data_IF_782603615598
#
_entry.id   IF_782603615598
#
_cell.length_a   1.000
_cell.length_b   1.000
_cell.length_c   1.000
_cell.angle_alpha   90.00
_cell.angle_beta   90.00
_cell.angle_gamma   90.00
#
_symmetry.space_group_name_H-M   'P 1'
#
loop_
_entity.id
_entity.type
_entity.pdbx_description
1 polymer ?
#
# COMPACT_ATOMS: atom_id res chain seq x y z
N UNK A 1 -7.07 -4.60 -13.50
CA UNK A 1 -6.06 -4.01 -13.42
C UNK A 1 -4.10 -4.76 -13.60
N UNK A 2 -3.63 -3.71 -14.33
CA UNK A 2 -2.18 -4.40 -13.92
C UNK A 2 -1.05 -3.00 -14.12
N UNK A 3 -0.54 -3.17 -12.86
CA UNK A 3 1.21 -1.97 -12.55
C UNK A 3 2.19 -3.06 -12.92
N UNK A 4 3.09 -2.18 -14.26
CA UNK A 4 4.39 -2.50 -14.16
C UNK A 4 5.11 -1.32 -13.88
N UNK A 5 6.66 -1.96 -13.09
CA UNK A 5 6.89 -0.59 -12.58
C UNK A 5 8.51 -1.38 -13.19
N UNK A 6 9.65 -0.39 -13.05
CA UNK A 6 10.79 -0.79 -13.43
C UNK A 6 11.82 -0.09 -12.73
N UNK A 7 13.39 -0.94 -12.32
CA UNK A 7 14.23 -0.37 -11.18
C UNK A 7 14.74 0.65 -11.45
N UNK A 8 14.03 1.73 -12.74
CA UNK A 8 14.54 3.06 -13.16
C UNK A 8 13.23 3.80 -12.81
N UNK A 9 12.23 3.68 -11.40
CA UNK A 9 11.33 4.04 -11.25
C UNK A 9 10.23 4.79 -11.99
N UNK A 10 10.55 4.18 -13.71
CA UNK A 10 8.97 4.31 -14.66
C UNK A 10 7.74 3.52 -14.43
N UNK A 11 6.44 3.47 -14.04
CA UNK A 11 5.68 2.65 -14.26
C UNK A 11 4.58 3.27 -15.16
N UNK A 12 3.88 1.95 -15.49
CA UNK A 12 2.87 2.01 -16.51
C UNK A 12 1.65 0.77 -15.87
N UNK A 13 0.54 1.55 -15.88
CA UNK A 13 -0.62 0.70 -15.23
C UNK A 13 -1.66 0.64 -16.83
N UNK A 14 -2.26 -0.57 -16.86
CA UNK A 14 -3.58 -0.32 -17.05
C UNK A 14 -5.10 -0.89 -16.82
N UNK A 15 -5.61 -0.74 -16.67
CA UNK A 15 -7.14 -0.76 -16.40
C UNK A 15 -8.44 -1.60 -17.33
N UNK A 16 -8.94 -2.69 -16.93
CA UNK A 16 -9.78 -3.27 -18.25
C UNK A 16 -11.03 -2.07 -18.06
N UNK A 17 -11.70 -1.31 -17.58
CA UNK A 17 -12.71 -0.85 -17.71
C UNK A 17 -12.33 0.60 -16.72
N UNK A 18 -12.64 1.95 -17.61
CA UNK A 18 -11.58 3.54 -16.83
C UNK A 18 -12.65 4.00 -16.61
N UNK A 19 -13.71 3.20 -16.79
CA UNK A 19 -15.64 4.23 -16.67
C UNK A 19 -16.17 4.07 -15.32
N UNK A 20 -14.94 3.29 -14.55
CA UNK A 20 -15.39 2.39 -13.23
C UNK A 20 -16.04 3.46 -12.16
N UNK A 21 -17.10 4.05 -11.71
CA UNK A 21 -17.47 5.25 -10.68
C UNK A 21 -17.51 4.76 -9.56
N UNK A 22 -16.44 5.44 -9.19
CA UNK A 22 -15.98 5.12 -7.26
C UNK A 22 -17.44 6.05 -6.65
N UNK A 23 -17.11 5.28 -5.16
CA UNK A 23 -17.85 5.64 -4.28
C UNK A 23 -16.84 5.82 -3.05
N UNK A 24 -17.62 6.46 -2.10
CA UNK A 24 -16.91 6.71 -0.44
C UNK A 24 -17.68 5.82 0.18
N UNK A 25 -16.88 4.93 0.99
CA UNK A 25 -17.32 4.67 2.43
C UNK A 25 -18.04 5.43 3.21
N UNK A 26 -18.21 4.21 4.27
CA UNK A 26 -19.02 5.27 5.50
C UNK A 26 -17.84 6.08 6.28
N UNK A 27 -16.65 5.85 6.26
CA UNK A 27 -15.54 6.57 6.97
C UNK A 27 -14.86 8.07 5.78
N UNK A 28 -15.14 8.02 4.56
CA UNK A 28 -15.10 8.97 3.82
C UNK A 28 -13.83 8.71 2.93
N UNK A 29 -13.71 7.47 2.79
CA UNK A 29 -12.17 7.16 2.20
C UNK A 29 -12.76 6.21 0.67
N UNK A 30 -12.38 6.56 -0.20
CA UNK A 30 -12.47 6.03 -1.52
C UNK A 30 -12.40 4.45 -1.35
N UNK A 31 -14.01 4.23 -1.68
CA UNK A 31 -13.99 2.53 -1.67
C UNK A 31 -13.11 1.75 -2.71
N UNK A 32 -12.53 1.44 -2.96
CA UNK A 32 -11.58 0.74 -3.62
C UNK A 32 -11.55 -0.49 -3.76
N UNK A 33 -12.01 -1.54 -2.98
CA UNK A 33 -12.50 -2.60 -3.19
C UNK A 33 -13.61 -2.87 -3.96
N UNK A 34 -14.81 -2.15 -4.02
CA UNK A 34 -16.02 -1.99 -4.71
C UNK A 34 -15.61 -1.96 -6.37
N UNK A 35 -14.70 -0.82 -6.17
CA UNK A 35 -13.72 -0.97 -8.15
C UNK A 35 -13.53 -2.11 -8.56
N UNK A 36 -12.37 -2.55 -7.74
CA UNK A 36 -11.99 -3.77 -7.57
C UNK A 36 -12.24 -5.35 -7.87
N UNK A 37 -12.77 -5.33 -6.57
CA UNK A 37 -13.83 -6.40 -6.50
C UNK A 37 -13.13 -7.43 -5.64
N UNK A 38 -13.82 -8.61 -4.84
CA UNK A 38 -13.10 -9.48 -4.28
C UNK A 38 -13.13 -10.86 -4.40
N UNK A 39 -13.64 -11.13 -6.09
CA UNK A 39 -13.83 -11.97 -6.93
C UNK A 39 -12.08 -12.08 -8.02
N UNK A 40 -11.39 -12.82 -7.59
CA UNK A 40 -9.96 -12.89 -8.57
C UNK A 40 -9.07 -13.30 -8.01
N UNK A 41 -7.46 -13.06 -8.24
CA UNK A 41 -6.14 -13.11 -7.70
C UNK A 41 -5.12 -11.54 -7.78
N UNK A 42 -4.76 -11.99 -7.11
CA UNK A 42 -3.03 -10.87 -7.19
C UNK A 42 -2.20 -11.66 -7.34
N UNK A 43 -1.76 -11.05 -8.76
CA UNK A 43 -0.65 -12.25 -9.18
C UNK A 43 0.49 -11.01 -9.46
N UNK A 44 1.45 -11.57 -8.63
CA UNK A 44 2.96 -10.70 -8.63
C UNK A 44 4.27 -11.13 -9.52
N UNK A 45 4.72 -10.79 -10.54
CA UNK A 45 5.35 -10.87 -11.35
C UNK A 45 7.18 -10.26 -11.21
N UNK A 46 8.17 -10.98 -10.80
CA UNK A 46 9.28 -10.08 -10.42
C UNK A 46 10.54 -11.06 -11.29
N UNK A 47 10.84 -9.99 -11.82
CA UNK A 47 12.70 -10.62 -12.78
C UNK A 47 13.23 -10.14 -11.86
N UNK A 48 14.06 -11.42 -11.47
CA UNK A 48 15.13 -11.00 -10.12
C UNK A 48 16.70 -11.35 -10.83
N UNK A 49 16.65 -11.21 -12.99
CA UNK A 49 17.78 -11.89 -13.47
C UNK A 49 17.66 -12.96 -13.69
N UNK A 50 16.84 -14.11 -13.37
CA UNK A 50 17.05 -15.52 -13.19
C UNK A 50 16.32 -15.88 -14.56
N UNK A 51 16.72 -16.91 -14.76
CA UNK A 51 16.58 -17.48 -16.03
C UNK A 51 14.98 -17.66 -16.30
N UNK A 52 14.15 -17.76 -15.56
CA UNK A 52 12.82 -17.43 -15.14
C UNK A 52 12.27 -16.50 -14.13
N UNK A 53 11.34 -15.27 -14.32
CA UNK A 53 10.79 -14.56 -13.63
C UNK A 53 10.33 -15.14 -12.41
N UNK A 54 10.22 -14.96 -10.76
CA UNK A 54 9.13 -15.31 -9.62
C UNK A 54 7.87 -14.59 -9.89
N UNK A 55 7.11 -15.58 -9.78
CA UNK A 55 5.32 -15.48 -9.88
C UNK A 55 4.57 -16.14 -8.70
N UNK A 56 4.32 -15.28 -7.69
CA UNK A 56 3.39 -15.42 -6.90
C UNK A 56 1.93 -15.20 -7.46
N UNK A 57 1.17 -15.78 -6.22
CA UNK A 57 -0.47 -15.50 -6.84
C UNK A 57 -1.15 -16.03 -5.55
N UNK A 58 -2.12 -15.19 -5.45
CA UNK A 58 -2.77 -15.11 -3.99
C UNK A 58 -4.02 -14.93 -4.45
N UNK A 59 -5.54 -15.50 -3.83
CA UNK A 59 -7.14 -14.93 -4.50
C UNK A 59 -6.97 -13.70 -3.38
N UNK A 60 -7.61 -12.78 -3.98
CA UNK A 60 -8.13 -11.39 -3.20
C UNK A 60 -8.81 -11.77 -2.23
N UNK A 61 -8.12 -10.86 -0.81
CA UNK A 61 -9.55 -10.92 0.20
C UNK A 61 -10.30 -9.81 0.10
N UNK A 62 -10.44 -8.77 0.50
CA UNK A 62 -10.94 -7.52 0.30
C UNK A 62 -10.89 -6.79 -1.11
N UNK A 63 -10.19 -6.75 -2.21
CA UNK A 63 -10.06 -6.12 -3.20
C UNK A 63 -9.40 -4.42 -2.46
N UNK A 64 -9.08 -3.94 -1.67
CA UNK A 64 -8.38 -3.33 -1.26
C UNK A 64 -6.78 -3.17 -1.53
N UNK A 65 -6.60 -2.58 -2.05
CA UNK A 65 -4.89 -2.39 -2.87
C UNK A 65 -3.88 -3.20 -1.59
N UNK A 66 -3.86 -2.42 -0.62
CA UNK A 66 -3.11 -2.66 0.76
C UNK A 66 -3.33 -3.72 1.63
N UNK A 67 -4.22 -3.86 1.95
CA UNK A 67 -4.93 -5.19 2.66
C UNK A 67 -4.10 -6.66 1.43
N UNK A 68 -4.83 -6.84 0.35
CA UNK A 68 -4.09 -7.89 -0.46
C UNK A 68 -2.76 -8.13 -0.83
N UNK A 69 -2.23 -6.87 -0.77
CA UNK A 69 -0.58 -6.97 -0.46
C UNK A 69 0.03 -7.84 0.58
N UNK A 70 -0.57 -6.90 1.37
CA UNK A 70 -0.70 -7.78 2.95
C UNK A 70 -0.46 -8.88 2.76
N UNK A 71 -1.67 -9.40 2.55
CA UNK A 71 -1.78 -10.98 2.77
C UNK A 71 -1.06 -12.13 1.75
N UNK A 72 -0.58 -11.18 0.19
CA UNK A 72 0.41 -11.75 -0.58
C UNK A 72 1.81 -11.77 0.29
N UNK A 73 2.10 -11.19 0.69
CA UNK A 73 3.66 -11.22 1.35
C UNK A 73 3.75 -11.95 1.84
N UNK A 74 2.54 -12.47 3.27
CA UNK A 74 2.33 -13.63 4.65
C UNK A 74 2.00 -14.27 3.83
N UNK A 75 1.44 -14.68 2.76
CA UNK A 75 1.17 -16.20 2.25
C UNK A 75 1.91 -16.94 1.05
N UNK A 76 2.08 -15.84 -0.05
CA UNK A 76 3.09 -16.34 -0.59
C UNK A 76 4.74 -16.03 -0.72
N UNK A 77 5.60 -15.14 0.25
CA UNK A 77 6.46 -14.82 0.47
C UNK A 77 7.24 -15.09 1.91
N UNK A 78 6.20 -15.73 2.79
CA UNK A 78 6.44 -15.61 3.97
C UNK A 78 7.31 -14.64 4.89
N UNK A 79 6.78 -13.58 4.22
CA UNK A 79 7.35 -11.97 5.01
C UNK A 79 5.87 -11.38 5.50
N UNK A 80 5.87 -11.41 7.14
CA UNK A 80 4.83 -10.57 7.50
C UNK A 80 4.91 -8.99 7.40
N UNK A 81 4.21 -8.20 6.31
CA UNK A 81 4.34 -7.05 5.78
C UNK A 81 2.77 -6.21 6.17
N UNK A 82 2.88 -5.09 6.69
CA UNK A 82 1.92 -4.12 6.65
C UNK A 82 2.11 -3.83 5.08
N UNK A 83 1.26 -3.27 4.39
CA UNK A 83 1.07 -2.22 2.83
C UNK A 83 0.10 -1.10 3.33
N UNK A 84 0.13 0.15 3.00
CA UNK A 84 -0.45 1.11 3.51
C UNK A 84 -0.31 1.93 2.20
N UNK A 85 -1.15 2.52 1.09
CA UNK A 85 -1.53 2.80 -0.39
C UNK A 85 -2.33 3.74 0.34
N UNK A 86 -2.07 5.15 -0.11
CA UNK A 86 -3.22 6.08 -0.18
C UNK A 86 -3.51 7.10 -1.71
N UNK A 87 -4.64 7.65 -1.73
CA UNK A 87 -4.50 8.46 -3.09
C UNK A 87 -5.71 10.02 -2.57
N UNK A 88 -5.33 11.05 -2.48
CA UNK A 88 -5.68 11.96 -2.44
C UNK A 88 -6.50 12.63 -3.78
N UNK A 89 -8.14 12.71 -4.03
CA UNK A 89 -8.74 13.31 -5.20
C UNK A 89 -9.08 14.42 -4.65
N UNK A 90 -9.17 15.21 -5.59
CA UNK A 90 -10.33 17.18 -4.89
C UNK A 90 -11.73 16.65 -5.43
N UNK A 91 -12.29 17.46 -5.17
CA UNK A 91 -13.94 17.56 -5.94
C UNK A 91 -13.97 17.52 -7.19
N UNK A 92 -13.20 17.73 -8.08
CA UNK A 92 -13.18 17.73 -9.71
C UNK A 92 -12.15 16.06 -10.38
N UNK A 93 -12.49 15.25 -9.21
CA UNK A 93 -11.81 13.98 -9.62
C UNK A 93 -9.97 13.71 -9.81
N UNK A 94 -9.59 15.12 -10.02
CA UNK A 94 -8.73 15.12 -10.10
C UNK A 94 -7.51 14.73 -8.80
N UNK A 95 -6.34 13.79 -9.48
CA UNK A 95 -4.90 13.15 -8.38
C UNK A 95 -4.63 14.67 -7.71
N UNK A 96 -4.86 15.05 -6.28
CA UNK A 96 -3.42 15.84 -5.69
C UNK A 96 -2.90 15.10 -5.12
N UNK A 97 -2.32 14.00 -4.67
CA UNK A 97 -1.26 13.27 -4.20
C UNK A 97 -1.83 11.84 -4.48
N UNK A 98 -0.61 10.94 -4.21
CA UNK A 98 -0.64 9.58 -4.28
C UNK A 98 0.49 9.18 -3.09
N UNK A 99 0.67 7.98 -2.37
CA UNK A 99 1.48 7.68 -1.83
C UNK A 99 1.13 6.29 -1.23
N UNK A 100 2.40 5.83 0.17
CA UNK A 100 2.16 4.15 0.15
C UNK A 100 3.43 4.39 0.91
N UNK A 101 3.26 3.11 1.87
CA UNK A 101 4.51 2.19 2.52
C UNK A 101 4.73 0.86 2.36
N UNK A 102 5.51 0.14 2.63
CA UNK A 102 5.45 -1.33 3.05
C UNK A 102 6.36 -1.43 4.32
N UNK A 103 5.78 -2.27 5.33
CA UNK A 103 6.91 -1.65 6.56
C UNK A 103 6.86 -3.91 6.25
N UNK A 104 8.08 -4.44 6.47
CA UNK A 104 8.24 -6.16 6.66
C UNK A 104 9.30 -6.33 7.44
N UNK A 105 8.88 -7.25 8.11
CA UNK A 105 9.19 -7.84 9.49
C UNK A 105 10.39 -8.64 8.97
N UNK A 106 11.57 -8.07 9.86
CA UNK A 106 13.15 -9.43 8.97
C UNK A 106 12.87 -10.79 10.35
N UNK A 107 13.62 -11.49 9.67
CA UNK A 107 13.44 -13.20 10.35
C UNK A 107 13.85 -12.95 11.82
N UNK A 108 14.94 -12.03 12.20
CA UNK A 108 14.93 -11.49 13.48
C UNK A 108 14.36 -10.26 14.33
N UNK A 109 12.92 -10.17 13.74
CA UNK A 109 12.58 -9.34 14.62
C UNK A 109 11.57 -10.03 16.21
N UNK A 110 11.99 -9.10 17.08
CA UNK A 110 11.45 -9.17 18.05
C UNK A 110 9.90 -9.32 18.45
N UNK A 111 9.57 -9.19 19.64
CA UNK A 111 7.80 -8.88 20.10
C UNK A 111 7.45 -7.88 20.43
N UNK A 112 8.63 -6.62 20.76
CA UNK A 112 8.47 -5.57 20.67
C UNK A 112 8.13 -4.84 19.33
N UNK A 113 9.49 -4.97 18.30
CA UNK A 113 9.56 -4.83 17.20
C UNK A 113 7.75 -4.76 16.52
N UNK A 114 7.31 -6.28 16.81
CA UNK A 114 5.82 -5.81 16.07
C UNK A 114 5.07 -5.16 16.90
N UNK A 115 4.98 -5.19 18.37
CA UNK A 115 4.28 -4.56 18.79
C UNK A 115 4.41 -2.49 18.97
N UNK A 116 5.26 -2.43 18.57
CA UNK A 116 6.19 -1.03 17.99
C UNK A 116 5.22 -0.58 16.67
N UNK A 117 5.42 -1.60 15.78
CA UNK A 117 4.97 -1.44 14.26
C UNK A 117 3.39 -1.38 13.98
N UNK A 118 2.70 -2.30 15.12
CA UNK A 118 1.05 -1.91 14.93
C UNK A 118 0.90 -0.94 16.03
N UNK A 119 1.33 -0.54 16.81
CA UNK A 119 1.12 1.11 17.59
C UNK A 119 1.28 1.91 16.51
N UNK A 120 2.63 1.90 15.63
CA UNK A 120 2.98 3.27 14.36
C UNK A 120 1.56 2.99 13.36
N UNK A 121 1.41 1.53 12.60
CA UNK A 121 -0.07 1.85 12.17
C UNK A 121 -1.00 2.32 12.30
N UNK A 122 -1.65 1.91 13.75
CA UNK A 122 -2.84 2.33 13.91
C UNK A 122 -2.46 4.51 13.69
N UNK A 123 -1.50 5.08 14.07
CA UNK A 123 -1.36 6.14 14.48
C UNK A 123 -1.31 7.01 13.35
N UNK A 124 -0.93 6.14 11.73
CA UNK A 124 -0.95 6.37 10.50
C UNK A 124 -1.93 6.38 10.09
N UNK A 125 -2.97 5.30 10.37
CA UNK A 125 -4.43 5.04 10.44
C UNK A 125 -5.14 6.70 10.71
N UNK A 126 -4.71 6.87 12.25
CA UNK A 126 -6.03 8.03 12.43
C UNK A 126 -5.46 9.35 12.10
N UNK A 127 -4.02 9.35 11.60
CA UNK A 127 -3.76 10.72 11.20
C UNK A 127 -4.63 11.12 9.54
N UNK A 128 -4.35 9.75 8.95
CA UNK A 128 -5.30 9.64 7.89
C UNK A 128 -6.64 10.09 7.61
N UNK A 129 -6.98 9.99 8.84
CA UNK A 129 -8.57 10.52 8.99
C UNK A 129 -8.57 11.71 9.33
N UNK A 130 -7.51 12.37 10.36
CA UNK A 130 -7.47 13.74 10.76
C UNK A 130 -7.42 14.49 9.35
N UNK A 131 -6.73 14.29 8.80
CA UNK A 131 -6.32 15.08 7.16
C UNK A 131 -7.47 14.98 6.40
N UNK A 132 -8.23 13.91 6.50
CA UNK A 132 -9.75 14.23 5.70
C UNK A 132 -10.78 15.42 6.40
N UNK A 133 -10.44 15.29 7.50
CA UNK A 133 -11.42 16.00 8.27
C UNK A 133 -10.88 17.78 8.49
N UNK A 134 -9.79 18.44 7.43
CA UNK A 134 -9.54 19.44 7.60
C UNK A 134 -8.29 19.78 8.30
N UNK A 135 -7.97 19.24 9.50
CA UNK A 135 -7.03 19.60 10.01
C UNK A 135 -5.24 19.67 9.57
N UNK A 136 -4.57 20.90 9.57
CA UNK A 136 -3.69 21.45 8.76
C UNK A 136 -2.14 20.45 9.13
N UNK A 137 -1.68 20.69 7.75
CA UNK A 137 -0.56 19.51 7.80
C UNK A 137 0.62 19.68 8.31
N UNK A 138 0.82 20.29 9.23
CA UNK A 138 2.20 20.27 9.96
C UNK A 138 3.00 19.43 10.92
N UNK A 139 2.64 18.17 11.43
CA UNK A 139 2.84 17.13 11.90
C UNK A 139 3.00 16.01 11.22
N UNK A 140 2.42 15.57 9.74
CA UNK A 140 2.38 14.39 9.12
C UNK A 140 4.09 14.10 8.33
N UNK A 141 5.03 15.10 8.46
CA UNK A 141 6.41 14.77 7.97
C UNK A 141 7.28 14.08 8.65
N UNK A 142 6.81 14.22 10.03
CA UNK A 142 7.50 14.34 11.17
C UNK A 142 7.56 12.28 12.28
N UNK A 143 6.36 11.78 11.41
CA UNK A 143 6.25 10.13 11.97
C UNK A 143 6.97 9.25 10.82
N UNK A 144 7.08 9.52 9.88
CA UNK A 144 8.26 8.73 8.86
C UNK A 144 9.64 9.07 8.55
N UNK A 145 10.32 10.18 9.79
CA UNK A 145 11.26 10.39 9.54
C UNK A 145 12.38 10.30 10.75
N UNK A 146 11.46 9.02 11.61
CA UNK A 146 11.92 8.13 12.48
C UNK A 146 12.14 6.66 11.87
N UNK A 147 13.30 6.39 11.29
CA UNK A 147 13.69 5.12 10.71
C UNK A 147 14.57 4.85 11.52
N UNK A 148 13.99 3.76 12.55
CA UNK A 148 15.22 3.33 13.57
C UNK A 148 16.13 2.07 12.37
N UNK A 149 17.74 2.42 12.55
CA UNK A 149 18.60 1.77 11.88
C UNK A 149 18.33 0.38 11.59
N UNK A 150 17.21 -0.45 12.34
CA UNK A 150 16.64 -1.78 11.83
C UNK A 150 15.48 -1.41 10.90
N UNK A 151 15.52 -0.50 9.87
CA UNK A 151 14.04 -0.44 9.01
C UNK A 151 15.20 0.11 7.61
N UNK A 152 14.90 -0.99 6.72
CA UNK A 152 15.83 -0.52 5.54
C UNK A 152 14.92 0.49 4.43
N UNK A 153 15.50 2.06 4.61
CA UNK A 153 14.33 2.78 4.00
C UNK A 153 14.59 2.41 1.93
N UNK A 154 13.47 1.78 1.15
CA UNK A 154 13.29 1.72 0.79
C UNK A 154 13.39 3.02 -0.36
N UNK A 155 13.88 3.36 -1.27
CA UNK A 155 14.41 4.72 -2.06
C UNK A 155 12.99 5.42 -2.00
N UNK A 156 13.45 6.88 -1.97
CA UNK A 156 11.64 8.02 -2.20
C UNK A 156 11.90 7.99 -3.64
N UNK A 157 9.96 7.48 -3.52
CA UNK A 157 9.64 7.82 -4.88
C UNK A 157 9.14 9.00 -4.54
N UNK A 158 9.88 10.01 -6.18
CA UNK A 158 9.24 11.49 -6.26
C UNK A 158 7.95 11.64 -7.22
#
# INVERSE_FOLDING_TARGET
MMAVTRSDGHIKGFVGDPHVHYTYNDTGHLAVGVAVGTQGTLQVIRDMGLKEPFCGTVPLQTGEIGDDFSYYFMASEQTPSVVSVGVLVDETNEILSSGGFIIQLLPEATEEDISYIEEKRRYVEIESERHEAGESHEKSNTVLQHTDSRCRKWGDVV
#
